data_IF_211769723755
#
_entry.id   IF_211769723755
#
_cell.length_a   1.000
_cell.length_b   1.000
_cell.length_c   1.000
_cell.angle_alpha   90.00
_cell.angle_beta   90.00
_cell.angle_gamma   90.00
#
_symmetry.space_group_name_H-M   'P 1'
#
loop_
_entity.id
_entity.type
_entity.pdbx_description
1 polymer ?
#
# COMPACT_ATOMS: atom_id res chain seq x y z
N UNK A 1 -33.63 7.73 14.23
CA UNK A 1 -33.35 8.31 12.67
C UNK A 1 -34.05 7.50 11.30
N UNK A 2 -34.77 7.72 10.52
CA UNK A 2 -34.89 7.17 9.65
C UNK A 2 -34.11 7.60 8.20
N UNK A 3 -33.46 6.23 7.96
CA UNK A 3 -32.35 6.62 7.06
C UNK A 3 -32.81 5.81 5.92
N UNK A 4 -32.30 6.89 4.70
CA UNK A 4 -33.03 6.14 3.23
C UNK A 4 -32.19 4.63 2.95
N UNK A 5 -33.09 4.06 2.66
CA UNK A 5 -33.59 2.68 2.19
C UNK A 5 -32.41 2.34 0.96
N UNK A 6 -31.99 3.76 0.38
CA UNK A 6 -31.13 2.63 -0.88
C UNK A 6 -29.47 3.41 -0.41
N UNK A 7 -29.39 3.88 0.40
CA UNK A 7 -28.09 4.17 0.84
C UNK A 7 -27.58 2.71 1.33
N UNK A 8 -27.21 1.82 0.98
CA UNK A 8 -26.68 0.64 -0.02
C UNK A 8 -25.03 0.15 0.72
N UNK A 9 -24.87 -0.46 1.72
CA UNK A 9 -23.94 -0.63 2.53
C UNK A 9 -23.11 -2.43 1.57
N UNK A 10 -22.90 -2.49 0.33
CA UNK A 10 -22.51 -3.50 -0.16
C UNK A 10 -22.81 -4.85 0.14
N UNK A 11 -22.23 -6.17 0.51
CA UNK A 11 -22.86 -7.09 0.57
C UNK A 11 -22.91 -7.69 2.23
N UNK A 12 -24.22 -8.55 2.43
CA UNK A 12 -23.97 -8.49 3.61
C UNK A 12 -23.12 -9.68 4.37
N UNK A 13 -22.60 -10.29 3.43
CA UNK A 13 -21.03 -10.95 3.44
C UNK A 13 -19.79 -10.21 4.60
N UNK A 14 -20.38 -9.30 4.13
CA UNK A 14 -19.04 -8.12 4.34
C UNK A 14 -19.17 -6.99 5.65
N UNK A 15 -20.21 -7.29 6.30
CA UNK A 15 -20.38 -7.38 8.04
C UNK A 15 -20.23 -8.31 8.96
N UNK A 16 -20.02 -9.62 8.64
CA UNK A 16 -20.56 -10.56 9.72
C UNK A 16 -19.81 -10.46 10.87
N UNK A 17 -18.42 -9.76 10.55
CA UNK A 17 -17.57 -9.23 11.78
C UNK A 17 -17.89 -8.77 12.49
N UNK A 18 -18.75 -7.55 12.08
CA UNK A 18 -18.86 -6.62 12.70
C UNK A 18 -20.49 -5.99 13.00
N UNK A 19 -20.94 -7.03 12.85
CA UNK A 19 -22.44 -7.69 13.48
C UNK A 19 -21.71 -8.43 14.60
N UNK A 20 -21.33 -9.49 14.74
CA UNK A 20 -20.91 -9.78 15.99
C UNK A 20 -20.18 -8.92 17.15
N UNK A 21 -19.08 -8.35 16.45
CA UNK A 21 -18.75 -7.11 17.22
C UNK A 21 -20.01 -6.36 18.08
N UNK A 22 -20.29 -5.29 17.28
CA UNK A 22 -21.67 -4.64 17.96
C UNK A 22 -22.45 -5.41 18.32
N UNK A 23 -22.72 -6.60 18.85
CA UNK A 23 -23.57 -7.48 19.06
C UNK A 23 -23.38 -7.66 20.56
N UNK A 24 -22.18 -7.73 20.77
CA UNK A 24 -20.97 -7.49 21.87
C UNK A 24 -21.05 -6.89 22.82
N UNK A 25 -20.63 -5.89 21.83
CA UNK A 25 -20.27 -4.26 22.24
C UNK A 25 -20.73 -2.97 22.38
N UNK A 26 -22.02 -3.13 21.14
CA UNK A 26 -22.53 -2.43 21.36
C UNK A 26 -21.83 -1.67 19.48
N UNK A 27 -22.44 -0.38 19.46
CA UNK A 27 -21.46 0.40 18.48
C UNK A 27 -20.55 1.36 19.62
N UNK A 28 -19.40 1.03 19.27
CA UNK A 28 -18.02 2.21 19.84
C UNK A 28 -17.88 3.45 19.37
N UNK A 29 -17.89 3.38 17.95
CA UNK A 29 -17.51 4.82 17.19
C UNK A 29 -18.64 4.60 16.30
N UNK A 30 -19.30 6.92 16.68
CA UNK A 30 -20.62 6.83 15.81
C UNK A 30 -20.21 7.14 14.10
N UNK A 31 -21.19 6.99 13.31
CA UNK A 31 -20.89 7.20 12.18
C UNK A 31 -21.61 9.13 12.01
N UNK A 32 -21.34 9.25 10.25
CA UNK A 32 -21.50 10.91 10.14
C UNK A 32 -22.49 10.69 9.06
N UNK A 33 -23.78 11.66 9.72
CA UNK A 33 -24.72 11.98 8.89
C UNK A 33 -24.90 12.99 8.52
N UNK A 34 -26.08 13.17 7.33
CA UNK A 34 -26.56 14.36 6.47
C UNK A 34 -28.19 14.58 6.79
N UNK A 35 -28.78 15.24 6.38
CA UNK A 35 -29.99 15.41 6.04
C UNK A 35 -30.16 14.95 4.68
N UNK A 36 -31.41 14.72 4.12
CA UNK A 36 -31.31 13.76 2.76
C UNK A 36 -32.33 14.84 1.75
N UNK A 37 -31.88 15.31 0.51
CA UNK A 37 -32.23 16.27 -0.29
C UNK A 37 -33.40 16.85 -0.31
N UNK A 38 -33.70 15.40 -0.91
CA UNK A 38 -35.35 14.53 -1.43
C UNK A 38 -36.18 14.23 -0.73
N UNK A 39 -36.22 14.39 0.87
CA UNK A 39 -36.96 13.24 2.07
C UNK A 39 -36.70 14.22 3.43
N UNK A 40 -37.54 15.20 3.79
CA UNK A 40 -37.19 15.53 5.06
C UNK A 40 -37.39 14.52 6.09
N UNK A 41 -36.71 14.85 6.83
CA UNK A 41 -36.91 13.71 8.70
C UNK A 41 -35.73 12.58 8.35
N UNK A 42 -35.43 12.65 6.89
CA UNK A 42 -34.75 10.89 6.60
C UNK A 42 -33.00 11.87 6.57
N UNK A 43 -32.27 10.60 6.81
CA UNK A 43 -31.14 11.41 6.85
C UNK A 43 -29.66 10.22 5.83
N UNK A 44 -28.77 10.36 5.42
CA UNK A 44 -27.46 9.66 4.42
C UNK A 44 -26.87 9.33 5.29
N UNK A 45 -26.21 8.48 5.42
CA UNK A 45 -24.34 8.28 6.04
C UNK A 45 -23.28 8.73 5.13
N UNK A 46 -23.17 9.67 5.78
CA UNK A 46 -21.64 9.81 4.72
C UNK A 46 -20.55 8.94 5.22
N UNK A 47 -20.24 8.60 6.65
CA UNK A 47 -19.44 7.61 7.03
C UNK A 47 -20.35 6.57 8.01
N UNK A 48 -19.75 5.38 7.91
CA UNK A 48 -20.05 4.10 8.95
C UNK A 48 -21.08 3.50 8.41
N UNK A 49 -21.46 3.27 6.76
CA UNK A 49 -22.47 2.29 6.28
C UNK A 49 -22.57 0.68 6.46
N UNK A 50 -21.35 0.41 7.11
CA UNK A 50 -21.34 -0.94 7.28
C UNK A 50 -21.58 -1.24 8.52
N UNK A 51 -21.65 -0.23 9.59
CA UNK A 51 -21.89 0.27 11.27
C UNK A 51 -23.71 0.48 11.24
N UNK A 52 -24.13 0.89 10.30
CA UNK A 52 -25.63 1.45 10.08
C UNK A 52 -26.15 -0.35 9.73
N UNK A 53 -25.56 -0.52 8.63
CA UNK A 53 -26.32 -2.50 8.28
C UNK A 53 -26.27 -3.19 9.80
N UNK A 54 -24.94 -3.30 10.42
CA UNK A 54 -24.67 -3.90 11.30
C UNK A 54 -25.97 -3.73 12.42
N UNK A 55 -26.18 -2.46 13.05
CA UNK A 55 -27.09 -2.18 13.52
C UNK A 55 -28.56 -2.31 12.80
N UNK A 56 -28.54 -2.56 11.95
CA UNK A 56 -30.18 -2.33 11.39
C UNK A 56 -30.23 -3.93 10.72
N UNK A 57 -29.39 -5.14 10.99
CA UNK A 57 -30.01 -6.22 11.35
C UNK A 57 -29.70 -6.75 12.88
N UNK A 58 -29.57 -6.12 13.44
CA UNK A 58 -29.45 -6.14 14.77
C UNK A 58 -30.41 -5.81 16.05
N UNK A 59 -31.33 -4.93 14.93
CA UNK A 59 -32.87 -3.86 15.66
C UNK A 59 -32.19 -2.95 16.58
N UNK A 60 -30.59 -2.41 16.19
CA UNK A 60 -30.37 -1.48 17.61
C UNK A 60 -30.27 -0.11 16.72
N UNK A 61 -30.57 0.87 17.47
CA UNK A 61 -30.19 2.16 17.40
C UNK A 61 -29.11 2.59 16.65
N UNK A 62 -28.68 3.10 15.59
CA UNK A 62 -27.43 3.49 15.39
C UNK A 62 -26.55 5.06 15.74
N UNK A 63 -25.96 5.21 16.34
CA UNK A 63 -25.41 6.26 16.97
C UNK A 63 -24.47 7.25 15.90
N UNK A 64 -25.02 8.60 15.57
CA UNK A 64 -24.43 9.13 14.43
C UNK A 64 -23.84 10.44 15.01
N UNK A 65 -23.14 11.28 14.40
CA UNK A 65 -22.99 12.87 13.98
C UNK A 65 -23.91 13.42 13.36
N UNK A 66 -24.53 14.31 13.45
CA UNK A 66 -25.57 14.56 12.26
C UNK A 66 -24.28 16.01 11.91
N UNK A 67 -24.42 16.30 10.34
CA UNK A 67 -23.83 17.54 9.66
C UNK A 67 -25.04 18.45 9.67
N UNK A 68 -24.96 19.87 9.60
CA UNK A 68 -25.82 20.93 9.88
C UNK A 68 -26.22 21.35 8.40
N UNK A 69 -25.74 20.63 7.59
CA UNK A 69 -25.59 20.90 6.28
C UNK A 69 -25.14 20.18 5.33
N UNK A 70 -25.94 19.92 4.09
CA UNK A 70 -25.53 18.56 2.80
C UNK A 70 -24.21 19.04 2.37
N UNK A 71 -23.38 18.40 2.18
CA UNK A 71 -21.84 18.08 2.32
C UNK A 71 -21.95 17.99 0.89
N UNK A 72 -21.23 19.28 0.34
CA UNK A 72 -20.36 18.88 -1.16
C UNK A 72 -19.48 17.43 -1.16
N UNK A 73 -19.86 17.11 -2.84
CA UNK A 73 -19.22 16.08 -3.20
C UNK A 73 -17.49 15.91 -2.40
N UNK A 74 -16.93 16.74 -2.24
CA UNK A 74 -15.52 16.85 -1.77
C UNK A 74 -15.83 16.77 -0.53
N UNK A 75 -16.28 17.60 0.23
CA UNK A 75 -16.55 17.48 1.46
C UNK A 75 -16.76 15.60 2.16
N UNK A 76 -17.89 14.73 1.44
CA UNK A 76 -17.90 13.47 1.54
C UNK A 76 -16.72 12.50 1.25
N UNK A 77 -16.02 12.96 0.29
CA UNK A 77 -15.16 12.01 -0.14
C UNK A 77 -13.95 12.79 1.33
N UNK A 78 -13.54 13.64 1.54
CA UNK A 78 -12.90 13.76 2.72
C UNK A 78 -13.22 13.35 3.63
N UNK A 79 -14.79 13.02 4.54
CA UNK A 79 -15.17 12.21 5.47
C UNK A 79 -15.02 11.00 5.30
N UNK A 80 -14.99 10.48 3.78
CA UNK A 80 -14.92 9.28 3.92
C UNK A 80 -13.23 8.67 3.93
N UNK A 81 -12.34 9.71 3.41
CA UNK A 81 -11.05 9.09 3.40
C UNK A 81 -10.26 9.58 4.75
N UNK A 82 -10.79 10.34 5.89
CA UNK A 82 -10.24 10.72 7.00
C UNK A 82 -10.93 9.55 8.55
N UNK A 83 -11.95 8.91 7.84
CA UNK A 83 -12.88 7.46 8.79
C UNK A 83 -12.41 6.70 8.34
N UNK A 84 -11.76 6.73 6.98
CA UNK A 84 -10.81 5.28 7.04
C UNK A 84 -9.91 4.95 7.79
N UNK A 85 -9.05 5.86 8.62
CA UNK A 85 -7.58 5.87 9.57
C UNK A 85 -6.86 5.38 8.10
N UNK A 86 -6.62 6.65 7.15
CA UNK A 86 -6.08 6.33 6.22
C UNK A 86 -5.25 5.00 5.94
N UNK A 87 -5.82 4.79 4.09
CA UNK A 87 -5.11 3.95 3.73
C UNK A 87 -5.18 2.33 4.41
N UNK A 88 -5.05 2.45 5.79
CA UNK A 88 -4.51 0.97 6.41
C UNK A 88 -5.48 -0.32 6.13
N UNK A 89 -6.43 -0.05 5.61
CA UNK A 89 -7.81 -1.18 5.48
C UNK A 89 -8.43 -0.95 3.81
N UNK A 90 -8.04 -0.16 2.74
CA UNK A 90 -8.35 -0.29 1.48
C UNK A 90 -7.48 -0.90 1.03
N UNK A 91 -7.54 -1.36 -0.20
CA UNK A 91 -6.80 -2.52 -0.98
C UNK A 91 -6.03 -1.36 -2.12
N UNK A 92 -4.95 -1.70 -2.43
CA UNK A 92 -4.22 -0.77 -3.50
C UNK A 92 -5.05 -0.51 -4.78
N UNK A 93 -5.94 -1.45 -5.41
CA UNK A 93 -6.62 -1.40 -6.26
C UNK A 93 -7.89 -0.12 -5.74
N UNK A 94 -9.25 -0.58 -4.57
CA UNK A 94 -9.64 0.34 -4.41
C UNK A 94 -8.92 2.28 -4.15
N UNK A 95 -8.17 2.01 -3.72
CA UNK A 95 -7.59 3.54 -3.50
C UNK A 95 -7.09 3.86 -4.72
N UNK A 96 -6.95 3.13 -5.77
CA UNK A 96 -6.32 3.53 -7.29
C UNK A 96 -7.51 3.93 -7.74
N UNK A 97 -8.88 3.65 -7.48
CA UNK A 97 -10.28 4.06 -7.71
C UNK A 97 -10.23 5.16 -7.33
N UNK A 98 -10.32 5.08 -6.05
CA UNK A 98 -10.80 6.42 -5.19
C UNK A 98 -10.04 7.39 -5.78
N UNK A 99 -8.93 7.41 -6.52
CA UNK A 99 -8.17 8.52 -6.68
C UNK A 99 -8.02 9.16 -8.01
N UNK A 100 -8.41 7.81 -9.07
CA UNK A 100 -8.90 8.24 -10.15
C UNK A 100 -10.09 8.83 -10.50
N UNK A 101 -11.26 8.43 -9.49
CA UNK A 101 -12.61 9.59 -9.46
C UNK A 101 -12.29 10.98 -8.69
N UNK A 102 -11.55 10.95 -7.97
CA UNK A 102 -11.16 12.02 -7.39
C UNK A 102 -10.82 13.12 -7.99
N UNK A 103 -9.24 12.46 -8.90
CA UNK A 103 -8.62 13.59 -10.05
C UNK A 103 -9.53 13.76 -11.37
N UNK A 104 -10.66 12.75 -11.63
CA UNK A 104 -11.56 13.14 -12.65
C UNK A 104 -13.19 14.40 -11.99
N UNK A 105 -13.26 14.37 -10.84
CA UNK A 105 -13.77 15.40 -10.62
C UNK A 105 -13.20 16.74 -9.97
N UNK A 106 -12.04 16.62 -9.91
CA UNK A 106 -11.40 18.25 -9.18
C UNK A 106 -10.18 18.39 -10.53
N UNK A 107 -9.78 17.47 -11.28
CA UNK A 107 -8.87 18.00 -12.18
C UNK A 107 -7.66 18.43 -11.30
N UNK A 108 -7.51 17.21 -10.45
CA UNK A 108 -6.43 18.09 -9.25
C UNK A 108 -5.05 16.52 -9.84
N UNK A 109 -4.23 17.41 -10.00
CA UNK A 109 -2.71 16.62 -9.76
C UNK A 109 -2.45 15.02 -9.38
N UNK A 110 -1.87 14.46 -9.62
CA UNK A 110 -1.35 13.04 -9.30
C UNK A 110 -1.03 13.67 -7.50
N UNK A 111 0.22 14.48 -7.55
CA UNK A 111 0.44 15.25 -6.46
C UNK A 111 -0.46 15.54 -5.29
N UNK A 112 -1.44 16.47 -5.78
CA UNK A 112 -2.51 16.97 -5.12
C UNK A 112 -2.98 16.26 -4.85
N UNK A 113 -3.48 14.66 -5.47
CA UNK A 113 -4.36 13.70 -5.23
C UNK A 113 -4.05 12.88 -3.83
N UNK A 114 -2.04 12.63 -4.29
CA UNK A 114 -1.41 12.06 -3.18
C UNK A 114 -1.34 12.80 -1.68
N UNK A 115 -1.31 14.33 -1.73
CA UNK A 115 -1.58 15.05 -0.40
C UNK A 115 -2.98 15.13 -0.14
N UNK A 116 -3.76 15.10 -0.57
CA UNK A 116 -5.07 14.79 0.09
C UNK A 116 -5.29 13.57 0.40
N UNK A 117 -5.20 12.36 -0.23
CA UNK A 117 -5.09 10.90 0.55
C UNK A 117 -3.96 10.67 1.26
N UNK A 118 -3.05 11.69 1.55
CA UNK A 118 -1.87 11.29 3.06
C UNK A 118 -1.10 10.07 2.41
N UNK A 119 -0.61 9.83 0.97
CA UNK A 119 -0.32 8.69 0.94
C UNK A 119 1.31 9.38 -0.32
N UNK A 120 1.83 8.78 -0.65
CA UNK A 120 3.60 9.49 -1.12
C UNK A 120 3.13 9.02 -2.88
N UNK A 121 3.39 9.91 -3.15
CA UNK A 121 3.21 10.59 -4.73
C UNK A 121 3.89 9.31 -5.63
N UNK A 122 4.89 8.85 -5.44
CA UNK A 122 5.19 7.75 -5.78
C UNK A 122 4.20 6.18 -6.07
N UNK A 123 3.78 6.09 -4.65
CA UNK A 123 2.75 4.88 -4.62
C UNK A 123 1.37 5.24 -5.04
N UNK A 124 1.24 6.24 -5.25
CA UNK A 124 0.18 7.00 -6.82
C UNK A 124 0.28 6.19 -8.38
N UNK A 125 0.98 7.03 -8.57
CA UNK A 125 1.94 6.78 -9.68
C UNK A 125 1.61 5.28 -9.86
N UNK A 126 2.53 4.26 -8.85
CA UNK A 126 2.77 2.61 -9.26
C UNK A 126 1.08 2.09 -9.16
N UNK A 127 0.51 2.94 -8.05
CA UNK A 127 -0.96 2.38 -8.25
C UNK A 127 -2.03 2.29 -9.24
N UNK A 128 -1.64 3.52 -10.29
CA UNK A 128 -2.46 3.87 -10.86
C UNK A 128 -1.76 3.35 -12.10
N UNK A 129 -0.55 3.12 -12.34
CA UNK A 129 0.21 2.42 -13.50
C UNK A 129 -0.83 1.49 -14.89
N UNK A 130 -1.30 0.53 -13.93
CA UNK A 130 -1.99 -0.45 -14.92
C UNK A 130 -2.92 0.28 -15.78
N UNK A 131 -4.11 1.41 -15.51
CA UNK A 131 -4.66 2.17 -16.34
C UNK A 131 -3.74 2.56 -17.33
N UNK A 132 -2.39 3.59 -17.24
CA UNK A 132 -2.15 4.16 -17.96
C UNK A 132 -1.22 4.13 -18.54
N UNK A 133 -0.16 2.80 -18.59
CA UNK A 133 1.14 2.23 -18.66
C UNK A 133 1.06 0.81 -19.24
N UNK A 134 -0.35 0.35 -18.94
CA UNK A 134 -0.28 -1.02 -19.60
C UNK A 134 -1.00 -1.21 -20.94
N UNK A 135 0.05 -1.79 -22.18
CA UNK A 135 -0.01 -2.25 -23.49
C UNK A 135 -1.44 -2.50 -23.88
N UNK A 136 -2.58 -2.03 -24.71
CA UNK A 136 -3.46 -2.51 -25.06
C UNK A 136 -4.05 -3.84 -25.80
N UNK A 137 -2.48 -4.30 -26.13
CA UNK A 137 -2.52 -5.94 -26.53
C UNK A 137 -2.04 -6.84 -25.20
N UNK A 138 -1.68 -5.74 -24.14
CA UNK A 138 -1.65 -6.87 -22.93
C UNK A 138 -2.57 -7.09 -21.65
N UNK A 139 -4.06 -5.99 -22.40
CA UNK A 139 -5.50 -6.07 -21.96
C UNK A 139 -5.66 -7.49 -21.43
N UNK A 140 -5.57 -8.51 -22.11
CA UNK A 140 -6.34 -9.90 -21.79
C UNK A 140 -5.15 -10.54 -20.81
N UNK A 141 -4.26 -9.86 -20.52
CA UNK A 141 -3.24 -10.26 -19.14
C UNK A 141 -4.28 -9.94 -17.90
N UNK A 142 -4.45 -8.41 -18.28
CA UNK A 142 -5.27 -8.01 -16.86
C UNK A 142 -6.63 -8.35 -16.81
N UNK A 143 -7.10 -8.97 -17.41
CA UNK A 143 -8.46 -9.95 -16.96
C UNK A 143 -8.31 -11.33 -16.80
N UNK A 144 -7.27 -11.66 -16.70
CA UNK A 144 -6.93 -12.66 -16.61
C UNK A 144 -7.42 -13.45 -15.17
N UNK A 145 -8.11 -14.28 -14.16
CA UNK A 145 -8.45 -14.40 -13.04
C UNK A 145 -7.51 -14.99 -12.53
N UNK A 146 -6.45 -15.88 -12.89
CA UNK A 146 -5.11 -16.44 -12.28
C UNK A 146 -3.75 -15.29 -12.01
N UNK A 147 -4.18 -13.74 -12.10
CA UNK A 147 -3.60 -12.61 -12.13
C UNK A 147 -3.41 -11.98 -11.41
N UNK A 148 -2.76 -11.85 -10.27
CA UNK A 148 -3.17 -10.49 -9.13
C UNK A 148 -2.68 -9.57 -9.66
N UNK A 149 -3.59 -8.21 -9.21
CA UNK A 149 -3.59 -7.19 -9.67
C UNK A 149 -1.54 -6.35 -9.73
N UNK A 150 -1.54 -6.94 -8.39
CA UNK A 150 -0.50 -6.86 -7.79
C UNK A 150 0.73 -7.28 -9.05
N UNK A 151 0.49 -8.25 -9.75
CA UNK A 151 1.62 -8.99 -10.85
C UNK A 151 0.98 -8.00 -12.11
N UNK A 152 0.22 -7.16 -12.70
CA UNK A 152 -0.49 -6.64 -13.43
C UNK A 152 0.52 -5.51 -13.11
N UNK A 153 0.41 -4.62 -12.24
CA UNK A 153 1.37 -3.36 -11.99
C UNK A 153 2.72 -3.85 -11.96
N UNK A 154 3.23 -4.92 -11.92
CA UNK A 154 5.16 -5.12 -11.72
C UNK A 154 5.43 -4.47 -13.96
N UNK A 155 3.86 -5.83 -14.52
CA UNK A 155 4.29 -5.83 -15.64
C UNK A 155 4.21 -3.91 -16.29
N UNK A 156 3.05 -3.45 -15.88
CA UNK A 156 2.58 -2.32 -16.16
C UNK A 156 3.79 -1.36 -15.85
N UNK A 157 4.65 -1.52 -14.68
CA UNK A 157 5.91 -0.43 -14.16
C UNK A 157 7.25 -0.92 -15.15
N UNK A 158 7.34 -1.74 -16.28
CA UNK A 158 8.12 -2.43 -16.92
C UNK A 158 8.66 -0.68 -17.91
N UNK A 159 10.15 -0.24 -17.69
CA UNK A 159 10.15 0.88 -18.85
C UNK A 159 10.49 0.97 -20.11
N UNK A 160 10.10 -0.15 -20.70
CA UNK A 160 9.48 -0.38 -22.00
C UNK A 160 9.12 -1.15 -22.62
N UNK A 161 8.12 -0.88 -23.94
CA UNK A 161 7.36 -2.04 -24.40
C UNK A 161 7.85 -2.97 -24.75
N UNK A 162 9.16 -3.34 -24.48
CA UNK A 162 9.53 -4.67 -25.57
C UNK A 162 9.99 -5.48 -24.09
N UNK A 163 10.66 -4.85 -23.11
CA UNK A 163 10.79 -5.41 -21.53
C UNK A 163 8.78 -6.09 -21.04
N UNK A 164 8.41 -4.72 -21.18
CA UNK A 164 6.72 -5.51 -20.36
C UNK A 164 6.40 -6.53 -21.30
N UNK A 165 6.43 -6.46 -22.88
CA UNK A 165 5.79 -8.16 -23.66
C UNK A 165 6.78 -9.19 -22.97
N UNK A 166 7.87 -8.70 -22.84
CA UNK A 166 8.96 -10.07 -22.09
C UNK A 166 8.68 -10.73 -21.08
N UNK A 167 8.42 -9.81 -19.95
CA UNK A 167 7.66 -9.67 -19.29
C UNK A 167 6.02 -10.43 -18.49
N UNK A 168 5.23 -10.10 -19.37
CA UNK A 168 3.71 -10.75 -19.60
C UNK A 168 3.94 -12.31 -19.93
N UNK A 169 5.23 -12.64 -21.26
CA UNK A 169 5.35 -13.90 -21.84
C UNK A 169 6.03 -15.30 -20.71
N UNK A 170 6.79 -14.36 -19.98
CA UNK A 170 7.14 -14.84 -18.76
C UNK A 170 5.98 -15.43 -17.21
N UNK A 171 5.43 -14.20 -17.49
CA UNK A 171 4.16 -14.64 -16.21
C UNK A 171 3.04 -16.08 -16.82
N UNK A 172 3.04 -15.61 -17.91
CA UNK A 172 1.86 -16.48 -18.91
C UNK A 172 2.78 -17.97 -18.81
N UNK A 173 3.63 -17.80 -19.45
CA UNK A 173 4.89 -19.10 -19.06
C UNK A 173 4.58 -19.67 -17.74
N UNK A 174 4.52 -19.24 -16.96
CA UNK A 174 4.76 -19.73 -15.12
C UNK A 174 3.38 -19.80 -14.70
N UNK A 175 2.18 -19.47 -15.39
CA UNK A 175 0.74 -19.77 -15.00
C UNK A 175 0.59 -21.24 -15.31
N UNK A 176 0.97 -21.26 -17.04
CA UNK A 176 0.67 -22.85 -17.29
C UNK A 176 1.92 -23.67 -16.73
N UNK A 177 2.82 -23.35 -16.34
CA UNK A 177 3.78 -24.01 -15.66
C UNK A 177 3.18 -24.66 -13.85
N UNK A 178 2.71 -23.66 -13.28
CA UNK A 178 2.22 -23.43 -12.00
C UNK A 178 0.93 -23.51 -11.20
N UNK A 179 -0.01 -23.09 -12.52
CA UNK A 179 -0.95 -22.56 -12.03
C UNK A 179 -1.82 -21.46 -11.57
N UNK A 180 -0.98 -20.52 -11.33
CA UNK A 180 -0.70 -19.19 -10.47
C UNK A 180 1.15 -18.73 -10.69
N UNK A 181 0.02 -17.48 -10.70
CA UNK A 181 1.56 -16.18 -10.94
C UNK A 181 2.03 -15.50 -9.59
N UNK A 182 3.23 -16.15 -8.77
CA UNK A 182 3.22 -15.91 -7.23
C UNK A 182 4.22 -14.32 -7.27
N UNK A 183 3.72 -13.56 -6.75
CA UNK A 183 4.30 -11.72 -7.11
C UNK A 183 5.80 -11.46 -6.87
N UNK A 184 6.04 -12.09 -5.83
CA UNK A 184 7.83 -12.26 -5.70
C UNK A 184 8.82 -12.88 -6.42
N UNK A 185 8.04 -13.86 -7.52
CA UNK A 185 8.82 -14.40 -8.26
C UNK A 185 8.70 -13.64 -9.88
N UNK A 186 7.78 -13.35 -10.13
CA UNK A 186 7.11 -12.27 -10.96
C UNK A 186 8.38 -10.88 -11.11
N UNK A 187 8.69 -10.26 -9.47
CA UNK A 187 9.45 -9.12 -9.43
C UNK A 187 11.01 -9.43 -9.43
N UNK A 188 11.38 -11.04 -9.35
CA UNK A 188 12.23 -11.01 -9.00
C UNK A 188 12.71 -11.30 -10.71
N UNK A 189 11.89 -11.77 -11.64
CA UNK A 189 11.98 -11.78 -13.11
C UNK A 189 12.30 -10.59 -13.73
N UNK A 190 11.09 -9.55 -12.64
CA UNK A 190 10.96 -7.89 -13.78
C UNK A 190 12.37 -7.64 -13.68
N UNK A 191 13.25 -7.49 -11.76
CA UNK A 191 14.36 -7.17 -12.09
C UNK A 191 15.25 -7.72 -12.44
N UNK A 192 15.53 -8.43 -13.58
CA UNK A 192 16.50 -9.38 -14.18
C UNK A 192 16.10 -8.81 -15.68
N UNK A 193 15.17 -8.44 -15.36
CA UNK A 193 14.88 -8.07 -17.55
C UNK A 193 15.07 -6.29 -16.99
N UNK A 194 15.40 -5.91 -16.02
CA UNK A 194 15.59 -4.68 -15.66
C UNK A 194 17.17 -4.19 -15.96
N UNK A 195 17.73 -5.36 -15.80
CA UNK A 195 19.07 -5.06 -15.79
C UNK A 195 19.68 -5.03 -14.21
N UNK A 196 18.82 -5.09 -13.36
CA UNK A 196 18.55 -4.83 -11.66
C UNK A 196 19.84 -6.09 -11.30
N UNK A 197 20.98 -5.83 -11.01
CA UNK A 197 21.64 -6.72 -10.51
C UNK A 197 21.48 -7.44 -9.14
N UNK A 198 21.23 -8.39 -8.93
CA UNK A 198 20.65 -9.26 -7.42
C UNK A 198 21.47 -7.91 -6.16
N UNK A 199 20.77 -7.13 -5.05
CA UNK A 199 20.76 -6.58 -4.40
C UNK A 199 21.29 -7.62 -3.51
N UNK A 200 23.37 -7.41 -3.48
CA UNK A 200 23.97 -8.18 -2.59
C UNK A 200 23.99 -7.95 -1.45
N UNK A 201 23.36 -8.96 -0.27
CA UNK A 201 23.06 -8.83 0.79
C UNK A 201 24.06 -8.51 1.46
N UNK A 202 24.16 -7.00 2.02
CA UNK A 202 25.00 -6.64 2.94
C UNK A 202 25.69 -7.45 3.92
N UNK A 203 26.35 -7.62 4.21
CA UNK A 203 27.48 -8.96 5.51
C UNK A 203 26.65 -8.54 6.46
N UNK A 204 26.88 -7.01 6.66
CA UNK A 204 26.90 -6.38 8.20
C UNK A 204 25.84 -4.65 8.09
N UNK A 205 24.97 -5.12 9.11
CA UNK A 205 24.49 -3.24 9.33
C UNK A 205 24.67 -2.87 10.56
N UNK A 206 25.50 -2.11 11.13
CA UNK A 206 25.72 -1.69 12.11
C UNK A 206 24.89 -0.59 12.78
N UNK A 207 24.59 -0.38 13.76
CA UNK A 207 23.37 0.60 14.60
C UNK A 207 23.77 0.84 15.64
N UNK A 208 23.49 2.16 15.98
CA UNK A 208 24.25 2.51 17.20
C UNK A 208 23.80 1.60 19.00
N UNK A 209 22.74 0.78 18.56
CA UNK A 209 22.81 -0.44 19.53
C UNK A 209 22.67 -1.70 19.60
N UNK A 210 23.97 -1.78 18.36
CA UNK A 210 24.24 -2.67 18.43
C UNK A 210 24.96 -3.61 17.07
N UNK A 211 25.51 -4.33 16.98
CA UNK A 211 25.82 -4.98 15.06
C UNK A 211 24.87 -6.23 14.81
N UNK A 212 24.25 -6.19 13.85
CA UNK A 212 23.30 -7.74 13.09
C UNK A 212 24.10 -8.00 12.15
N UNK A 213 24.64 -9.21 11.97
CA UNK A 213 25.07 -9.78 11.03
C UNK A 213 24.31 -10.43 10.07
N UNK A 214 24.71 -10.23 8.76
CA UNK A 214 23.64 -11.17 7.98
C UNK A 214 24.66 -12.15 7.39
N UNK A 215 24.96 -13.20 7.40
CA UNK A 215 26.61 -14.15 7.12
C UNK A 215 25.60 -14.51 5.57
N UNK A 216 26.28 -13.94 4.44
CA UNK A 216 25.61 -14.41 3.25
C UNK A 216 25.96 -16.11 3.02
N UNK A 217 25.31 -16.72 2.48
CA UNK A 217 25.92 -18.40 2.93
C UNK A 217 26.81 -19.00 1.76
N UNK A 218 27.48 -18.36 1.30
CA UNK A 218 28.70 -18.56 0.33
C UNK A 218 29.62 -18.29 1.56
N UNK A 219 29.96 -17.29 2.39
CA UNK A 219 31.14 -17.16 3.31
C UNK A 219 31.41 -18.11 4.06
N UNK A 220 32.66 -18.16 3.98
CA UNK A 220 33.39 -19.47 4.68
C UNK A 220 33.60 -18.68 6.42
N UNK A 221 33.70 -19.80 7.11
CA UNK A 221 33.89 -19.13 8.63
C UNK A 221 35.58 -17.91 8.72
N UNK A 222 36.24 -18.52 7.90
CA UNK A 222 37.29 -17.84 7.79
C UNK A 222 37.19 -16.51 7.47
N UNK A 223 36.45 -16.22 6.75
CA UNK A 223 36.31 -15.06 5.34
C UNK A 223 35.44 -14.12 7.02
N UNK A 224 34.67 -15.01 7.41
CA UNK A 224 33.77 -14.32 8.55
C UNK A 224 34.59 -13.94 9.64
N UNK A 225 35.83 -14.45 10.29
CA UNK A 225 37.16 -14.10 11.35
C UNK A 225 37.41 -12.86 10.78
N UNK A 226 38.08 -12.70 9.49
CA UNK A 226 38.74 -11.73 8.62
C UNK A 226 38.17 -10.53 8.90
N UNK A 227 37.29 -10.67 8.40
CA UNK A 227 35.84 -9.32 8.11
C UNK A 227 36.02 -8.98 9.43
N UNK A 228 35.11 -9.67 10.58
CA UNK A 228 35.36 -9.19 12.12
C UNK A 228 36.63 -8.78 12.32
N UNK A 229 37.55 -9.44 12.62
CA UNK A 229 39.01 -8.46 12.77
C UNK A 229 39.40 -7.07 12.26
N UNK A 230 38.77 -7.00 11.09
CA UNK A 230 39.26 -5.79 9.96
C UNK A 230 38.14 -4.75 10.65
N UNK A 231 37.07 -5.40 11.17
CA UNK A 231 35.85 -3.87 11.76
C UNK A 231 36.72 -3.65 13.13
N UNK A 232 36.61 -4.36 14.05
CA UNK A 232 37.18 -4.33 15.34
C UNK A 232 38.60 -3.14 15.36
N UNK A 233 39.63 -3.65 14.13
CA UNK A 233 40.85 -2.90 14.05
C UNK A 233 39.98 -0.82 13.49
N UNK A 234 38.98 -1.22 12.89
CA UNK A 234 38.68 -0.14 12.09
C UNK A 234 37.76 0.77 13.22
N UNK A 235 37.05 0.22 14.45
CA UNK A 235 36.40 0.80 15.77
C UNK A 235 37.40 1.46 16.74
N UNK A 236 38.79 0.75 16.38
CA UNK A 236 39.26 1.26 17.46
C UNK A 236 40.40 2.65 16.87
N UNK A 237 40.22 2.23 15.45
CA UNK A 237 41.02 3.86 15.19
C UNK A 237 40.48 4.45 15.29
N UNK A 238 38.89 4.40 14.77
CA UNK A 238 38.13 5.72 14.86
C UNK A 238 37.71 6.11 16.61
N UNK A 239 37.53 5.26 17.59
CA UNK A 239 37.98 5.68 18.65
C UNK A 239 38.85 6.37 19.77
N UNK A 240 40.48 6.33 19.17
CA UNK A 240 41.23 6.86 19.11
C UNK A 240 41.37 8.04 18.35
N UNK A 241 40.79 8.08 17.14
CA UNK A 241 40.67 9.68 16.25
C UNK A 241 39.52 10.36 17.00
N UNK A 242 38.53 10.30 17.53
CA UNK A 242 37.66 10.40 18.63
C UNK A 242 38.09 11.05 19.77
N UNK A 243 38.90 10.05 20.49
CA UNK A 243 39.60 10.66 22.12
C UNK A 243 40.34 11.86 21.83
N UNK A 244 41.74 11.96 20.05
CA UNK A 244 42.20 12.96 19.90
C UNK A 244 41.87 14.00 19.31
N UNK A 245 40.41 14.03 19.59
CA UNK A 245 39.40 15.42 18.94
C UNK A 245 39.71 15.81 17.76
N UNK A 246 40.11 14.81 16.85
CA UNK A 246 39.94 14.66 15.34
C UNK A 246 38.37 14.21 14.81
N UNK A 247 37.98 14.97 13.91
CA UNK A 247 36.92 14.81 13.21
C UNK A 247 36.74 13.33 12.55
N UNK A 248 35.83 12.38 13.23
CA UNK A 248 35.85 11.25 12.75
C UNK A 248 34.26 10.70 11.10
N UNK A 249 34.78 10.61 10.30
CA UNK A 249 33.68 10.50 9.18
C UNK A 249 32.81 9.05 9.68
N UNK A 250 31.32 9.57 9.86
CA UNK A 250 30.28 8.73 9.68
C UNK A 250 30.71 7.21 9.28
N UNK A 251 30.31 6.26 9.54
CA UNK A 251 29.95 5.23 9.18
C UNK A 251 29.14 4.75 7.91
N UNK A 252 28.65 5.73 7.32
CA UNK A 252 27.78 5.79 6.42
C UNK A 252 28.42 5.36 5.08
N UNK A 253 29.68 5.64 4.59
CA UNK A 253 30.20 6.21 3.43
C UNK A 253 31.30 4.49 3.90
N UNK A 254 30.65 3.30 3.51
CA UNK A 254 31.08 1.74 2.24
C UNK A 254 30.86 2.30 1.35
N UNK A 255 31.35 3.39 0.28
CA UNK A 255 30.90 3.40 -1.14
C UNK A 255 32.10 2.69 -1.81
N UNK A 256 33.41 3.02 -1.32
CA UNK A 256 34.32 3.06 -2.16
C UNK A 256 35.49 1.59 -2.06
N UNK A 257 35.15 0.78 -1.55
CA UNK A 257 35.69 -0.33 -1.95
C UNK A 257 35.22 -1.45 -1.96
N UNK A 258 34.77 -1.71 -3.56
CA UNK A 258 34.16 -2.80 -4.15
C UNK A 258 34.16 -2.56 -5.56
#
# INVERSE_FOLDING_TARGET
>A
MNFDPDNSPGRIDDVKDLVDSVGALKQQIPGIVYPHPGMPGKYIAADGNRRLMACRILGIPFQAIVLDHQPSKKELRRIRVAANNAHKHMSPDQIADEIREHIAETGDTQEQAAEFFGISPSYVSKILAPSKWLLPELSTLADNPKISKAVIRIVATMPTPEKQKQLAEHVLAHIKQHGKAKRDNIQRIANEIKGKKAKKSRPATATKDGASLILPSDWRWERVVRWMAEQLKKFEREAKLEAEGKETRPITDLQKLL
#
